data_IF_829175481128
#
_entry.id   IF_829175481128
#
_cell.length_a   1.000
_cell.length_b   1.000
_cell.length_c   1.000
_cell.angle_alpha   90.00
_cell.angle_beta   90.00
_cell.angle_gamma   90.00
#
_symmetry.space_group_name_H-M   'P 1'
#
loop_
_entity.id
_entity.type
_entity.pdbx_description
1 polymer ?
#
# COMPACT_ATOMS: atom_id res chain seq x y z
N UNK A 1 -18.51 2.51 19.20
CA UNK A 1 -19.13 3.51 20.33
C UNK A 1 -20.83 3.51 20.55
N UNK A 2 -21.19 3.23 21.65
CA UNK A 2 -22.33 3.00 21.96
C UNK A 2 -23.06 4.27 22.73
N UNK A 3 -23.13 5.04 21.57
CA UNK A 3 -24.55 6.56 22.14
C UNK A 3 -25.83 6.34 21.93
N UNK A 4 -26.62 5.49 22.74
CA UNK A 4 -27.43 5.05 23.29
C UNK A 4 -28.82 5.50 22.95
N UNK A 5 -28.40 6.72 22.96
CA UNK A 5 -29.70 8.02 22.90
C UNK A 5 -28.98 9.58 22.12
N UNK A 6 -27.72 9.55 22.20
CA UNK A 6 -26.64 11.07 22.08
C UNK A 6 -26.93 11.45 20.59
N UNK A 7 -28.02 10.82 20.00
CA UNK A 7 -27.73 12.02 18.28
C UNK A 7 -27.88 13.52 18.24
N UNK A 8 -27.73 14.63 17.93
CA UNK A 8 -28.74 15.61 17.96
C UNK A 8 -29.85 15.63 17.31
N UNK A 9 -30.98 15.56 18.06
CA UNK A 9 -32.20 16.21 17.15
C UNK A 9 -32.50 17.03 16.45
N UNK A 10 -31.78 18.38 16.70
CA UNK A 10 -32.16 19.57 16.07
C UNK A 10 -31.65 19.22 14.09
N UNK A 11 -31.92 20.14 13.29
CA UNK A 11 -31.55 19.37 12.11
C UNK A 11 -30.25 20.31 12.09
N UNK A 12 -29.75 21.41 12.42
CA UNK A 12 -28.63 21.91 12.73
C UNK A 12 -27.60 21.53 13.04
N UNK A 13 -27.82 20.94 14.10
CA UNK A 13 -27.09 19.73 14.83
C UNK A 13 -26.65 18.61 14.51
N UNK A 14 -27.55 17.61 13.45
CA UNK A 14 -27.88 16.44 12.63
C UNK A 14 -26.55 17.52 11.30
N UNK A 15 -26.86 18.16 10.44
CA UNK A 15 -25.70 19.00 9.83
C UNK A 15 -24.41 18.96 10.39
N UNK A 16 -24.44 19.33 11.42
CA UNK A 16 -22.95 19.95 12.58
C UNK A 16 -22.01 17.96 12.67
N UNK A 17 -23.11 17.50 13.32
CA UNK A 17 -22.61 15.75 13.26
C UNK A 17 -22.04 15.35 12.46
N UNK A 18 -22.92 15.27 11.04
CA UNK A 18 -22.10 14.27 9.96
C UNK A 18 -20.90 14.85 9.65
N UNK A 19 -20.87 16.03 9.50
CA UNK A 19 -19.57 16.88 8.77
C UNK A 19 -18.45 16.83 9.60
N UNK A 20 -18.35 16.73 11.46
CA UNK A 20 -17.39 16.16 12.08
C UNK A 20 -16.95 14.64 12.05
N UNK A 21 -18.13 14.13 11.41
CA UNK A 21 -17.73 12.56 11.49
C UNK A 21 -17.29 12.26 9.93
N UNK A 22 -17.39 12.61 9.13
CA UNK A 22 -16.66 12.73 7.78
C UNK A 22 -14.94 13.57 7.73
N UNK A 23 -15.28 14.48 8.55
CA UNK A 23 -13.88 15.69 8.89
C UNK A 23 -13.08 14.27 9.60
N UNK A 24 -13.67 13.51 10.82
CA UNK A 24 -12.74 12.55 11.71
C UNK A 24 -12.12 11.25 10.57
N UNK A 25 -12.56 10.75 9.68
CA UNK A 25 -12.82 9.93 8.83
C UNK A 25 -11.60 9.95 7.96
N UNK A 26 -11.93 11.32 7.13
CA UNK A 26 -10.76 12.11 6.58
C UNK A 26 -9.02 12.29 6.61
N UNK A 27 -9.26 13.13 8.67
CA UNK A 27 -8.33 13.20 8.94
C UNK A 27 -7.54 11.45 9.34
N UNK A 28 -8.06 10.52 9.37
CA UNK A 28 -7.58 8.90 9.71
C UNK A 28 -7.17 8.89 8.58
N UNK A 29 -8.11 8.77 6.84
CA UNK A 29 -7.43 8.21 6.16
C UNK A 29 -6.85 8.91 5.03
N UNK A 30 -6.54 9.89 5.51
CA UNK A 30 -5.41 11.40 4.53
C UNK A 30 -3.60 10.43 5.20
N UNK A 31 -3.63 11.00 6.24
CA UNK A 31 -1.87 9.63 6.80
C UNK A 31 -1.87 8.31 6.36
N UNK A 32 -2.92 7.65 6.32
CA UNK A 32 -2.74 6.16 5.95
C UNK A 32 -2.61 5.79 4.24
N UNK A 33 -3.25 6.93 3.78
CA UNK A 33 -3.47 7.01 2.14
C UNK A 33 -1.57 7.69 1.60
N UNK A 34 -1.10 8.79 2.44
CA UNK A 34 0.30 8.90 2.16
C UNK A 34 0.93 7.81 2.45
N UNK A 35 1.08 7.06 3.59
CA UNK A 35 2.05 6.41 3.92
C UNK A 35 2.17 4.86 2.87
N UNK A 36 0.80 4.97 2.42
CA UNK A 36 0.69 3.01 1.98
C UNK A 36 1.31 3.61 0.70
N UNK A 37 0.76 5.06 -0.33
CA UNK A 37 1.29 5.56 -1.09
C UNK A 37 3.49 5.06 -1.15
N UNK A 38 3.53 5.91 -0.30
CA UNK A 38 5.07 5.71 -0.47
C UNK A 38 5.45 4.11 -0.48
N UNK A 39 5.02 3.38 0.40
CA UNK A 39 5.30 2.19 0.43
C UNK A 39 5.24 1.39 -0.23
N UNK A 40 3.93 1.68 -1.38
CA UNK A 40 3.89 0.84 -2.64
C UNK A 40 4.66 1.32 -3.49
N UNK A 41 4.95 2.58 -3.81
CA UNK A 41 6.19 3.17 -4.66
C UNK A 41 7.54 2.58 -4.52
N UNK A 42 7.59 1.95 -2.94
CA UNK A 42 9.13 1.72 -2.92
C UNK A 42 9.16 -0.10 -2.93
N UNK A 43 7.73 -0.79 -2.81
CA UNK A 43 7.47 -1.74 -3.26
C UNK A 43 7.66 -2.02 -4.80
N UNK A 44 6.97 -1.42 -5.40
CA UNK A 44 7.40 -1.20 -7.09
C UNK A 44 8.31 -1.21 -7.90
N UNK A 45 9.24 0.20 -6.52
CA UNK A 45 10.70 -0.03 -7.43
C UNK A 45 11.64 -1.38 -7.38
N UNK A 46 11.08 -1.71 -5.94
CA UNK A 46 11.77 -3.29 -6.25
C UNK A 46 11.67 -4.10 -7.37
N UNK A 47 9.89 -4.52 -7.98
CA UNK A 47 9.85 -5.32 -8.84
C UNK A 47 10.47 -5.12 -10.03
N UNK A 48 10.74 -3.54 -10.70
CA UNK A 48 11.17 -2.64 -11.72
C UNK A 48 13.14 -3.33 -11.65
N UNK A 49 13.97 -3.47 -10.67
CA UNK A 49 15.12 -3.63 -10.44
C UNK A 49 15.64 -5.15 -10.64
N UNK A 50 14.46 -6.31 -10.65
CA UNK A 50 14.81 -7.63 -11.03
C UNK A 50 14.03 -7.35 -12.34
N UNK A 51 15.67 -7.98 -13.39
CA UNK A 51 15.40 -8.42 -14.51
C UNK A 51 16.20 -9.55 -15.12
N UNK A 52 15.65 -10.35 -15.69
CA UNK A 52 15.64 -11.59 -16.49
C UNK A 52 17.02 -11.75 -16.85
N UNK A 53 17.87 -12.77 -16.49
CA UNK A 53 19.39 -12.48 -17.30
C UNK A 53 19.45 -13.01 -18.93
N UNK A 54 17.87 -14.35 -19.33
CA UNK A 54 18.09 -14.56 -20.20
C UNK A 54 17.75 -13.92 -21.38
N UNK A 55 16.40 -13.09 -21.28
CA UNK A 55 15.49 -12.29 -21.94
C UNK A 55 14.90 -10.89 -21.85
N UNK A 56 16.33 -10.37 -20.63
CA UNK A 56 16.32 -9.31 -20.26
C UNK A 56 15.10 -8.30 -20.13
N UNK A 57 13.68 -9.06 -19.96
CA UNK A 57 12.50 -8.44 -18.93
C UNK A 57 12.67 -8.16 -18.01
N UNK A 58 12.34 -7.43 -17.20
CA UNK A 58 11.97 -6.99 -16.03
C UNK A 58 10.53 -6.73 -15.33
N UNK A 59 10.66 -6.20 -14.36
CA UNK A 59 8.97 -6.72 -13.30
C UNK A 59 8.86 -7.83 -12.75
N UNK A 60 9.79 -8.30 -12.33
CA UNK A 60 9.34 -9.82 -11.70
C UNK A 60 9.09 -9.17 -10.30
N UNK A 61 8.56 -10.00 -9.43
CA UNK A 61 8.17 -10.08 -8.24
C UNK A 61 9.60 -10.48 -7.62
N UNK A 62 9.82 -10.13 -6.03
CA UNK A 62 10.92 -9.85 -5.39
C UNK A 62 11.65 -11.42 -5.08
N UNK A 63 10.44 -12.06 -5.04
CA UNK A 63 10.64 -13.73 -4.64
C UNK A 63 10.24 -14.52 -5.67
N UNK A 64 10.34 -14.30 -6.95
CA UNK A 64 10.16 -14.77 -8.43
C UNK A 64 11.74 -15.24 -8.04
N UNK A 65 11.26 -16.97 -8.51
CA UNK A 65 12.72 -18.14 -8.66
C UNK A 65 12.49 -17.81 -10.66
N UNK A 66 11.88 -18.13 -10.98
CA UNK A 66 11.82 -17.97 -12.70
C UNK A 66 10.82 -17.17 -13.37
N UNK A 67 11.11 -17.19 -14.65
CA UNK A 67 11.13 -15.25 -15.76
C UNK A 67 9.45 -16.13 -15.98
N UNK A 68 8.63 -14.98 -15.66
CA UNK A 68 6.86 -15.09 -16.10
C UNK A 68 6.91 -14.91 -17.46
N UNK A 69 8.43 -14.43 -18.22
CA UNK A 69 8.40 -13.89 -19.69
C UNK A 69 8.78 -15.56 -20.40
N UNK A 70 9.88 -16.11 -20.26
CA UNK A 70 10.27 -17.26 -21.02
C UNK A 70 11.50 -18.45 -19.87
N UNK A 71 10.63 -18.16 -19.03
CA UNK A 71 11.13 -19.76 -18.11
C UNK A 71 11.95 -19.33 -17.56
N UNK A 72 13.39 -19.12 -17.95
CA UNK A 72 14.57 -19.24 -16.96
C UNK A 72 15.08 -19.03 -15.66
N UNK A 73 15.43 -19.67 -15.00
CA UNK A 73 15.80 -19.29 -13.64
C UNK A 73 16.35 -17.79 -13.47
N UNK A 74 15.91 -17.38 -12.45
CA UNK A 74 16.37 -15.86 -11.95
C UNK A 74 17.59 -15.89 -11.00
N UNK A 75 18.44 -15.12 -10.43
CA UNK A 75 19.17 -15.18 -9.63
C UNK A 75 18.28 -15.41 -7.69
N UNK A 76 19.07 -15.90 -6.99
CA UNK A 76 18.66 -16.00 -5.75
C UNK A 76 18.00 -14.96 -4.57
N UNK A 77 16.22 -14.92 -4.62
CA UNK A 77 15.83 -13.86 -4.26
C UNK A 77 16.39 -13.44 -3.33
N UNK A 78 17.12 -13.84 -2.29
CA UNK A 78 17.85 -13.37 -0.82
C UNK A 78 18.71 -12.88 -0.94
N UNK A 79 19.57 -13.44 -2.12
CA UNK A 79 20.57 -12.30 -3.15
C UNK A 79 20.13 -10.99 -3.87
N UNK A 80 18.84 -10.87 -3.81
CA UNK A 80 18.81 -9.47 -4.39
C UNK A 80 17.89 -8.88 -3.58
N UNK A 81 17.34 -9.01 -2.20
CA UNK A 81 16.89 -8.01 -1.32
C UNK A 81 17.45 -7.39 -0.38
N UNK A 82 18.04 -6.62 -0.52
CA UNK A 82 18.48 -5.38 0.26
C UNK A 82 17.92 -5.66 1.53
N UNK A 83 18.07 -6.60 3.00
CA UNK A 83 17.16 -6.71 4.06
C UNK A 83 17.09 -5.47 4.98
N UNK A 84 16.57 -4.61 4.68
CA UNK A 84 16.40 -3.28 5.36
C UNK A 84 16.31 -3.52 6.88
N UNK A 85 17.57 -3.96 7.83
CA UNK A 85 17.74 -4.15 9.00
C UNK A 85 17.51 -2.70 9.44
N UNK A 86 16.17 -2.49 10.38
CA UNK A 86 15.77 -1.43 11.05
C UNK A 86 16.11 -1.51 12.14
#
# INVERSE_FOLDING_TARGET
VGYGDLVPQTNLGKALASITMLLGYSILAVPTGIFTAELHQEMQSHKVLVKCPNCSQAGHDSDAIYCKHCGSELADPDKRVVRGEG
#
